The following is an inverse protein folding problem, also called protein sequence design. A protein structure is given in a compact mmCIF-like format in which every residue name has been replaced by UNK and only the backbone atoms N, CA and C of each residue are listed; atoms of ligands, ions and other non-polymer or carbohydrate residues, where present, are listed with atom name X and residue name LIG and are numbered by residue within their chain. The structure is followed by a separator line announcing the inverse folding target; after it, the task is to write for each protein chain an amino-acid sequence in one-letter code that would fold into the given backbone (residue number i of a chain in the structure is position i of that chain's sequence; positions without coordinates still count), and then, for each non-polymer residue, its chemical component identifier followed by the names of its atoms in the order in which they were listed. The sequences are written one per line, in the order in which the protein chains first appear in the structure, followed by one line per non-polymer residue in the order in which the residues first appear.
data_IF_922136391659
#
_entry.id   IF_922136391659
#
_cell.length_a   1.000
_cell.length_b   1.000
_cell.length_c   1.000
_cell.angle_alpha   90.00
_cell.angle_beta   90.00
_cell.angle_gamma   90.00
#
_symmetry.space_group_name_H-M   'P 1'
#
loop_
_entity.id
_entity.type
_entity.pdbx_description
1 polymer ?
#
# COMPACT_ATOMS: atom_id res chain seq x y z
N UNK A 1 3.96 15.41 3.95
CA UNK A 1 4.48 13.55 2.89
C UNK A 1 5.88 13.25 3.46
N UNK A 2 5.43 12.27 4.33
CA UNK A 2 7.37 11.56 4.63
C UNK A 2 7.69 11.12 3.26
N UNK A 3 9.05 11.40 2.50
CA UNK A 3 9.79 10.55 1.41
C UNK A 3 9.45 9.47 1.50
N UNK A 4 8.99 8.79 0.94
CA UNK A 4 9.05 7.25 0.54
C UNK A 4 10.53 6.55 0.25
N UNK A 5 11.21 6.19 1.22
CA UNK A 5 12.97 5.89 0.53
C UNK A 5 12.65 4.60 -0.17
N UNK A 6 13.76 4.35 -1.32
CA UNK A 6 13.54 2.59 -1.67
C UNK A 6 13.34 1.64 -1.00
N UNK A 7 13.92 1.49 0.22
CA UNK A 7 14.04 0.39 0.92
C UNK A 7 12.16 0.34 1.67
N UNK A 8 11.60 1.38 1.84
CA UNK A 8 10.24 1.21 2.09
C UNK A 8 9.57 1.02 0.61
N UNK A 9 9.66 1.22 -0.52
CA UNK A 9 8.88 1.08 -1.52
C UNK A 9 9.46 -0.26 -1.85
N UNK A 10 10.45 -1.18 -2.20
CA UNK A 10 10.81 -2.41 -1.52
C UNK A 10 10.27 -3.02 -0.63
N UNK A 11 10.51 -2.83 0.78
CA UNK A 11 9.89 -3.21 1.51
C UNK A 11 7.80 -4.08 1.29
N UNK A 12 7.67 -3.06 0.34
CA UNK A 12 5.82 -2.76 0.50
C UNK A 12 5.74 -3.72 -1.18
N UNK A 13 6.65 -3.82 -2.04
CA UNK A 13 6.52 -3.76 -3.52
C UNK A 13 6.48 -5.51 -3.54
N UNK A 14 7.52 -6.19 -2.05
CA UNK A 14 7.61 -7.53 -2.06
C UNK A 14 6.78 -8.28 -1.43
N UNK A 15 5.94 -7.70 -0.47
CA UNK A 15 4.75 -7.78 0.08
C UNK A 15 3.93 -8.99 -0.92
N UNK A 16 3.78 -10.12 -0.39
CA UNK A 16 2.63 -11.52 -1.64
C UNK A 16 1.40 -10.73 -0.68
N UNK A 17 1.12 -11.07 0.72
CA UNK A 17 -0.11 -10.45 0.93
C UNK A 17 -0.40 -9.17 1.71
N UNK A 18 -0.16 -8.01 1.45
CA UNK A 18 -0.16 -6.67 2.03
C UNK A 18 -1.77 -6.71 2.40
N UNK A 19 -1.92 -6.08 3.57
CA UNK A 19 -3.22 -5.95 4.19
C UNK A 19 -3.26 -4.15 4.12
N UNK A 20 -4.68 -3.83 3.45
CA UNK A 20 -4.65 -2.51 2.78
C UNK A 20 -5.79 -1.86 3.78
N UNK A 21 -5.77 -0.85 4.24
CA UNK A 21 -7.29 -0.13 4.65
C UNK A 21 -7.01 1.15 4.68
N UNK A 22 -8.49 1.63 4.08
CA UNK A 22 -8.68 2.99 4.07
C UNK A 22 -9.28 3.66 4.80
N UNK A 23 -8.83 4.69 4.67
CA UNK A 23 -8.86 5.78 6.07
C UNK A 23 -10.42 6.34 5.99
N UNK A 24 -11.29 6.28 6.72
CA UNK A 24 -13.04 7.29 6.16
C UNK A 24 -12.50 8.73 6.81
N UNK A 25 -13.38 9.54 6.19
CA UNK A 25 -13.34 11.12 6.49
C UNK A 25 -13.67 11.45 8.04
N UNK A 26 -13.70 10.56 9.10
CA UNK A 26 -13.24 10.98 10.44
C UNK A 26 -12.27 10.72 10.97
N UNK A 27 -11.33 9.78 10.05
CA UNK A 27 -9.46 9.23 10.49
C UNK A 27 -9.59 8.19 10.66
N UNK A 28 -10.56 7.44 11.09
CA UNK A 28 -10.60 5.63 11.26
C UNK A 28 -10.20 4.96 10.13
N UNK A 29 -9.62 3.46 10.33
CA UNK A 29 -9.40 2.57 9.35
C UNK A 29 -10.57 1.77 9.21
N UNK A 30 -10.81 1.52 7.84
CA UNK A 30 -12.32 0.36 7.55
C UNK A 30 -11.37 -1.08 8.25
N UNK A 31 -11.98 -2.30 8.02
CA UNK A 31 -11.06 -2.93 8.11
C UNK A 31 -10.80 -3.80 6.61
N UNK A 32 -9.24 -4.23 7.21
CA UNK A 32 -8.15 -4.74 6.12
C UNK A 32 -8.95 -5.31 4.84
N UNK A 33 -8.61 -5.40 4.22
CA UNK A 33 -8.68 -6.28 2.65
C UNK A 33 -7.15 -6.57 2.36
N UNK A 34 -7.07 -7.61 1.85
CA UNK A 34 -5.75 -8.60 1.40
C UNK A 34 -5.92 -8.01 -0.35
N UNK A 35 -4.95 -7.08 -1.16
CA UNK A 35 -4.79 -6.60 -2.49
C UNK A 35 -3.45 -6.68 -2.65
N UNK A 36 -3.03 -6.93 -4.46
CA UNK A 36 -2.16 -6.95 -4.63
C UNK A 36 -1.42 -5.53 -4.75
N UNK A 37 -0.17 -5.18 -4.85
CA UNK A 37 1.04 -4.20 -4.97
C UNK A 37 1.83 -4.48 -6.09
N UNK A 38 1.92 -3.52 -7.02
CA UNK A 38 3.02 -3.73 -7.75
C UNK A 38 3.93 -2.22 -7.87
N UNK A 39 5.15 -2.03 -7.92
CA UNK A 39 5.99 -1.32 -7.95
C UNK A 39 6.59 -1.10 -9.46
N UNK A 40 6.30 0.13 -9.93
CA UNK A 40 6.84 0.81 -11.15
C UNK A 40 7.56 2.30 -11.01
N UNK A 41 9.11 1.77 -10.57
CA UNK A 41 9.91 3.12 -10.67
C UNK A 41 9.74 3.53 -9.01
N UNK A 42 9.71 4.52 -8.87
CA UNK A 42 9.03 4.70 -7.60
C UNK A 42 8.02 5.00 -6.80
N UNK A 43 6.89 4.53 -7.73
CA UNK A 43 5.32 4.37 -7.38
C UNK A 43 4.93 3.03 -6.93
N UNK A 44 4.05 2.68 -6.01
CA UNK A 44 3.30 1.49 -5.94
C UNK A 44 1.90 1.69 -5.93
N UNK A 45 1.15 0.81 -7.11
CA UNK A 45 0.10 0.78 -7.62
C UNK A 45 -0.99 -0.19 -6.85
N UNK A 46 -1.89 -0.26 -5.80
CA UNK A 46 -3.07 -1.41 -5.93
C UNK A 46 -4.01 -1.81 -6.94
N UNK A 47 -3.49 -3.06 -7.25
CA UNK A 47 -4.41 -3.85 -8.59
C UNK A 47 -5.94 -3.61 -7.80
N UNK A 48 -6.86 -3.19 -7.88
CA UNK A 48 -8.17 -3.14 -7.49
C UNK A 48 -8.44 -4.84 -7.89
N UNK A 49 -9.56 -5.17 -7.56
CA UNK A 49 -10.24 -6.31 -7.76
C UNK A 49 -11.37 -6.06 -8.84
#
# INVERSE_FOLDING_TARGET
MTTWTNEDLDRVGEAEEPQLASVRNDGTLRPYVTMWVVRVGDDLYVRSA
#
